data_IF_061288941402
#
_entry.id   IF_061288941402
#
_cell.length_a   1.000
_cell.length_b   1.000
_cell.length_c   1.000
_cell.angle_alpha   90.00
_cell.angle_beta   90.00
_cell.angle_gamma   90.00
#
_symmetry.space_group_name_H-M   'P 1'
#
loop_
_entity.id
_entity.type
_entity.pdbx_description
1 polymer ?
#
# COMPACT_ATOMS: atom_id res chain seq x y z
N UNK A 1 9.91 8.76 11.99
CA UNK A 1 10.17 6.93 11.41
C UNK A 1 8.34 6.53 11.45
N UNK A 2 8.01 5.97 10.69
CA UNK A 2 6.45 5.59 10.57
C UNK A 2 6.61 3.61 10.49
N UNK A 3 5.97 3.33 11.45
CA UNK A 3 6.13 1.84 11.75
C UNK A 3 7.73 1.13 12.65
N UNK A 4 7.24 0.33 13.97
CA UNK A 4 8.18 0.07 14.66
C UNK A 4 8.11 -1.70 14.28
N UNK A 5 8.14 -2.11 13.23
CA UNK A 5 7.82 -3.58 13.22
C UNK A 5 9.92 -4.42 13.10
N UNK A 6 10.01 -5.58 13.37
CA UNK A 6 11.11 -6.24 12.99
C UNK A 6 11.43 -5.28 12.06
N UNK A 7 10.90 -5.84 10.93
CA UNK A 7 11.77 -5.26 8.97
C UNK A 7 12.10 -3.47 9.36
N UNK A 8 11.67 -2.82 10.09
CA UNK A 8 11.65 -1.66 10.15
C UNK A 8 12.93 -1.06 10.78
N UNK A 9 12.80 -2.03 12.05
CA UNK A 9 14.26 -1.51 12.90
C UNK A 9 15.76 -1.74 12.44
N UNK A 10 16.04 -2.02 11.08
CA UNK A 10 17.55 -1.48 10.71
C UNK A 10 17.05 -0.57 9.98
N UNK A 11 16.36 0.43 9.29
CA UNK A 11 15.98 1.69 9.32
C UNK A 11 16.23 3.03 10.35
N UNK A 12 15.47 2.40 11.78
CA UNK A 12 16.07 3.27 12.86
C UNK A 12 17.43 3.00 13.21
N UNK A 13 17.59 2.11 13.29
CA UNK A 13 19.27 1.68 13.42
C UNK A 13 20.27 2.23 12.72
N UNK A 14 19.97 2.57 11.21
CA UNK A 14 21.02 2.95 9.96
C UNK A 14 20.74 5.13 10.35
N UNK A 15 19.72 4.87 10.73
CA UNK A 15 19.28 6.55 10.74
C UNK A 15 20.35 6.95 12.00
N UNK A 16 20.27 5.95 13.04
CA UNK A 16 20.99 6.54 14.61
C UNK A 16 22.86 6.55 14.19
N UNK A 17 23.23 5.87 13.14
CA UNK A 17 24.69 5.34 12.93
C UNK A 17 24.70 6.79 11.86
N UNK A 18 24.09 7.16 11.13
CA UNK A 18 24.18 8.54 10.51
C UNK A 18 24.35 9.87 11.65
N UNK A 19 23.36 9.56 12.66
CA UNK A 19 23.69 10.66 13.38
C UNK A 19 22.20 11.18 13.85
N UNK A 20 20.96 10.98 13.26
CA UNK A 20 20.09 11.68 13.19
C UNK A 20 19.22 10.86 14.55
N UNK A 21 18.70 11.91 15.05
CA UNK A 21 17.67 11.85 16.36
C UNK A 21 16.40 11.08 16.01
N UNK A 22 16.28 9.72 15.95
CA UNK A 22 14.75 9.19 15.70
C UNK A 22 13.48 9.52 16.17
N UNK A 23 13.03 9.47 15.83
CA UNK A 23 11.17 9.71 16.30
C UNK A 23 10.20 8.57 15.63
N UNK A 24 9.80 8.22 16.58
CA UNK A 24 8.69 6.68 15.93
C UNK A 24 7.63 7.21 16.17
N UNK A 25 6.92 6.84 15.30
CA UNK A 25 5.60 6.54 15.61
C UNK A 25 4.86 4.72 14.98
N UNK A 26 3.87 3.95 15.94
CA UNK A 26 3.18 3.08 15.40
C UNK A 26 2.24 2.80 16.68
N UNK A 27 1.08 2.17 16.14
CA UNK A 27 0.05 2.11 16.82
C UNK A 27 0.44 0.95 17.80
N UNK A 28 1.38 -0.39 17.89
CA UNK A 28 1.26 -1.21 18.80
C UNK A 28 2.40 -0.66 19.63
N UNK A 29 1.37 -0.94 20.77
CA UNK A 29 2.51 -0.51 22.23
C UNK A 29 3.62 -1.12 22.65
N UNK A 30 3.84 -2.22 21.82
CA UNK A 30 4.80 -3.08 22.27
C UNK A 30 5.68 -3.79 20.72
N UNK A 31 6.30 -2.95 20.21
CA UNK A 31 6.93 -3.51 19.28
C UNK A 31 8.15 -2.91 19.54
N UNK A 32 8.89 -4.11 18.75
CA UNK A 32 10.53 -3.60 18.41
C UNK A 32 11.09 -2.34 18.27
N UNK A 33 10.87 -1.58 17.40
CA UNK A 33 11.69 -0.38 17.00
C UNK A 33 11.61 0.72 18.38
N UNK A 34 10.49 0.64 19.38
CA UNK A 34 10.19 1.29 20.46
C UNK A 34 11.39 1.57 20.93
N UNK A 35 12.08 0.51 20.97
CA UNK A 35 13.45 0.11 22.04
C UNK A 35 14.50 0.74 21.38
N UNK A 36 14.72 0.54 19.95
CA UNK A 36 15.68 1.46 19.41
C UNK A 36 15.72 3.09 19.12
N UNK A 37 14.34 3.45 19.02
CA UNK A 37 14.56 4.91 18.67
C UNK A 37 14.42 5.88 19.96
N UNK A 38 14.86 6.77 19.56
CA UNK A 38 14.92 7.85 20.44
C UNK A 38 13.82 8.41 21.18
N UNK A 39 12.48 8.62 20.50
CA UNK A 39 11.54 9.01 21.24
C UNK A 39 10.41 7.78 20.46
N UNK A 40 9.45 7.42 21.43
CA UNK A 40 8.17 6.39 20.42
C UNK A 40 6.54 7.42 21.06
N UNK A 41 5.93 7.44 20.04
CA UNK A 41 4.35 7.90 20.21
C UNK A 41 3.79 6.51 19.46
N UNK A 42 2.54 6.19 20.61
CA UNK A 42 1.67 5.06 20.44
C UNK A 42 0.90 5.68 19.43
N UNK A 43 0.96 5.88 18.19
CA UNK A 43 -0.06 6.46 17.00
C UNK A 43 0.24 5.77 15.68
N UNK A 44 -1.19 5.97 15.18
CA UNK A 44 -1.25 4.69 13.98
C UNK A 44 -0.57 5.55 12.49
N UNK A 45 0.23 5.01 11.95
CA UNK A 45 1.18 5.11 10.47
C UNK A 45 -0.06 5.90 9.85
N UNK A 46 -1.28 5.51 9.79
CA UNK A 46 -2.26 5.73 8.75
C UNK A 46 -3.16 6.73 9.48
N UNK A 47 -2.74 7.51 10.39
CA UNK A 47 -3.36 9.10 11.17
C UNK A 47 -2.65 10.05 10.70
N UNK A 48 -2.64 10.40 9.31
CA UNK A 48 -1.98 11.42 9.10
C UNK A 48 -1.66 13.03 9.82
N UNK A 49 -3.36 13.26 10.09
CA UNK A 49 -3.52 14.29 11.17
C UNK A 49 -2.26 14.10 12.76
N UNK A 50 -2.82 12.73 13.64
CA UNK A 50 -1.93 12.78 14.18
C UNK A 50 -0.38 12.80 13.97
N UNK A 51 0.34 12.27 13.13
CA UNK A 51 1.62 11.85 12.90
C UNK A 51 1.90 13.63 12.28
N UNK A 52 0.61 13.84 11.74
CA UNK A 52 1.59 15.82 11.53
C UNK A 52 1.45 16.72 12.68
N UNK A 53 0.85 16.40 13.55
CA UNK A 53 0.96 17.01 14.85
C UNK A 53 2.07 16.59 15.68
N UNK A 54 2.73 15.67 15.45
CA UNK A 54 4.02 14.97 16.19
C UNK A 54 4.99 15.68 15.59
N UNK A 55 5.18 15.46 14.41
CA UNK A 55 6.26 15.79 13.30
C UNK A 55 6.73 16.81 13.09
N UNK A 56 5.33 18.25 13.83
CA UNK A 56 5.19 19.57 14.00
C UNK A 56 5.89 19.81 15.38
N UNK A 57 5.27 19.20 16.64
CA UNK A 57 5.70 19.24 17.80
C UNK A 57 7.72 19.30 17.91
N UNK A 58 8.06 17.84 17.56
CA UNK A 58 8.44 17.30 17.34
C UNK A 58 10.17 18.80 16.17
N UNK A 59 9.53 19.06 15.57
CA UNK A 59 10.18 19.31 14.41
C UNK A 59 11.03 19.07 13.58
N UNK A 60 10.70 17.83 12.97
CA UNK A 60 11.12 16.68 12.45
C UNK A 60 11.49 17.29 10.98
N UNK A 61 12.85 17.25 10.69
CA UNK A 61 13.60 17.23 8.87
C UNK A 61 13.25 16.32 8.06
N UNK A 62 12.43 15.06 8.17
CA UNK A 62 12.15 14.07 7.40
C UNK A 62 11.58 13.40 8.43
N UNK A 63 10.66 12.86 6.86
CA UNK A 63 9.56 11.71 6.83
C UNK A 63 9.77 10.61 6.31
N UNK A 64 9.69 9.05 6.92
CA UNK A 64 10.29 7.59 6.42
C UNK A 64 9.70 6.96 7.02
N UNK A 65 8.80 6.37 6.04
CA UNK A 65 8.12 4.82 6.20
C UNK A 65 8.83 3.89 5.22
N UNK A 66 9.53 3.34 5.93
CA UNK A 66 10.36 2.09 5.47
C UNK A 66 9.16 0.92 5.56
N UNK A 67 9.33 0.04 4.63
CA UNK A 67 9.15 -0.78 4.41
C UNK A 67 7.70 -1.62 4.82
N UNK A 68 6.48 -0.06 4.64
CA UNK A 68 5.41 0.24 5.04
C UNK A 68 4.12 0.81 3.85
N UNK A 69 3.82 0.07 3.14
CA UNK A 69 2.61 0.10 1.90
C UNK A 69 1.71 1.04 2.48
N UNK A 70 0.88 0.96 3.76
CA UNK A 70 0.01 1.78 4.65
C UNK A 70 0.57 3.23 5.02
N UNK A 71 1.84 3.20 5.46
CA UNK A 71 2.23 4.46 6.48
C UNK A 71 3.21 5.24 5.01
N UNK A 72 3.52 4.81 3.29
CA UNK A 72 3.97 5.71 2.36
C UNK A 72 2.77 6.95 2.34
N UNK A 73 1.42 6.88 2.22
CA UNK A 73 0.90 8.40 1.99
C UNK A 73 0.50 9.30 3.39
N UNK A 74 0.41 8.62 4.02
CA UNK A 74 0.16 9.31 5.15
C UNK A 74 1.78 10.25 5.00
N UNK A 75 2.89 9.61 5.33
CA UNK A 75 4.33 10.09 4.87
C UNK A 75 4.44 11.08 3.68
N UNK A 76 3.89 11.04 2.94
CA UNK A 76 4.21 11.99 1.32
C UNK A 76 3.05 13.05 2.08
N UNK A 77 1.91 13.11 2.47
CA UNK A 77 1.15 13.87 2.92
C UNK A 77 1.71 14.65 4.01
N UNK A 78 2.27 14.10 5.03
CA UNK A 78 2.45 15.12 6.09
C UNK A 78 3.69 15.69 5.81
N UNK A 79 4.96 15.26 4.83
CA UNK A 79 6.61 15.77 4.42
C UNK A 79 6.01 17.35 3.49
N UNK A 80 4.87 17.04 2.30
CA UNK A 80 4.27 18.10 1.72
C UNK A 80 3.90 18.79 2.47
N UNK A 81 2.90 18.57 3.60
CA UNK A 81 2.43 19.68 4.48
C UNK A 81 3.47 20.91 5.22
N UNK A 82 4.30 19.70 5.18
CA UNK A 82 5.83 20.22 6.35
C UNK A 82 6.37 21.05 5.34
N UNK A 83 6.68 20.73 3.89
CA UNK A 83 7.70 21.61 3.41
C UNK A 83 9.01 20.75 3.31
N UNK A 84 8.84 19.66 4.01
CA UNK A 84 9.86 18.45 3.63
C UNK A 84 10.33 18.13 2.47
N UNK A 85 11.48 17.43 2.40
CA UNK A 85 11.40 16.37 1.14
C UNK A 85 10.73 15.38 0.86
N UNK A 86 10.14 15.37 -0.03
CA UNK A 86 9.18 13.94 -0.45
C UNK A 86 8.92 13.45 -1.71
N UNK A 87 8.54 12.09 -1.96
CA UNK A 87 7.84 12.10 -2.94
C UNK A 87 6.62 12.65 -3.14
N UNK A 88 6.03 13.35 -3.98
CA UNK A 88 4.54 14.13 -4.24
C UNK A 88 3.51 12.91 -3.86
N UNK A 89 2.76 13.21 -3.09
CA UNK A 89 1.66 12.56 -2.25
C UNK A 89 0.81 12.16 -3.12
N UNK A 90 0.31 12.89 -4.22
CA UNK A 90 -0.63 12.39 -5.33
C UNK A 90 0.09 11.09 -6.09
N UNK A 91 1.18 11.01 -6.60
CA UNK A 91 2.15 9.78 -7.06
C UNK A 91 2.31 8.77 -6.03
N UNK A 92 2.43 8.87 -4.91
CA UNK A 92 2.16 7.65 -3.87
C UNK A 92 0.87 7.04 -4.03
N UNK A 93 0.05 7.97 -4.06
CA UNK A 93 -1.41 7.47 -3.94
C UNK A 93 -1.97 6.68 -5.04
N UNK A 94 -1.65 7.36 -6.18
CA UNK A 94 -1.20 6.14 -7.58
C UNK A 94 -0.69 4.83 -7.78
N UNK A 95 0.01 4.71 -6.86
CA UNK A 95 1.20 3.81 -6.70
C UNK A 95 0.53 2.78 -5.70
N UNK A 96 0.10 3.47 -4.58
CA UNK A 96 -0.13 2.87 -3.56
C UNK A 96 -1.71 2.09 -3.45
N UNK A 97 -2.20 2.75 -4.35
CA UNK A 97 -4.38 2.57 -4.01
C UNK A 97 -4.60 1.82 -5.63
N UNK A 98 -4.82 0.41 -5.56
CA UNK A 98 -5.41 -0.16 -6.46
C UNK A 98 -5.64 0.08 -8.14
N UNK A 99 -6.95 0.46 -7.74
CA UNK A 99 -8.04 1.59 -8.59
C UNK A 99 -7.15 2.65 -8.95
N UNK A 100 -6.86 3.48 -8.46
CA UNK A 100 -6.26 4.82 -9.05
C UNK A 100 -4.57 3.77 -9.96
N UNK A 101 -4.24 3.21 -9.47
CA UNK A 101 -2.63 2.53 -10.58
C UNK A 101 -3.44 1.94 -11.72
N UNK A 102 -4.69 1.33 -11.49
CA UNK A 102 -4.91 0.64 -12.75
C UNK A 102 -5.45 1.80 -13.71
N UNK A 103 -6.38 2.60 -13.06
CA UNK A 103 -6.57 3.66 -14.06
C UNK A 103 -5.62 4.69 -14.60
N UNK A 104 -4.21 4.89 -13.66
CA UNK A 104 -2.98 5.23 -14.34
C UNK A 104 -2.55 4.54 -16.07
N UNK A 105 -2.61 3.17 -15.22
CA UNK A 105 -1.94 2.18 -16.48
C UNK A 105 -2.42 2.55 -17.99
N UNK A 106 -3.88 2.05 -17.73
CA UNK A 106 -4.77 2.42 -18.58
C UNK A 106 -5.11 3.73 -19.31
N UNK A 107 -4.70 4.59 -18.97
CA UNK A 107 -5.00 5.99 -19.65
C UNK A 107 -3.18 6.33 -20.32
N UNK A 108 -2.29 5.39 -19.88
CA UNK A 108 -0.86 5.65 -20.64
C UNK A 108 -0.95 4.57 -21.25
N UNK A 109 -1.37 3.80 -21.52
CA UNK A 109 -1.59 2.26 -22.39
C UNK A 109 -0.87 1.56 -22.45
N UNK A 110 -0.17 0.92 -21.02
CA UNK A 110 0.06 0.07 -20.49
C UNK A 110 -0.61 -1.25 -20.42
N UNK A 111 -0.37 -2.26 -20.15
CA UNK A 111 -1.13 -3.54 -20.19
C UNK A 111 -1.88 -3.27 -18.70
N UNK A 112 -2.98 -3.73 -19.14
CA UNK A 112 -3.88 -3.54 -17.84
C UNK A 112 -5.42 -4.74 -17.69
N UNK A 113 -5.28 -5.40 -16.89
CA UNK A 113 -6.88 -5.91 -17.05
C UNK A 113 -8.33 -5.65 -16.48
N UNK A 114 -9.18 -5.54 -17.11
CA UNK A 114 -10.51 -5.26 -17.26
C UNK A 114 -10.55 -4.92 -15.43
N UNK A 115 -11.17 -3.98 -15.07
CA UNK A 115 -11.50 -3.43 -13.92
C UNK A 115 -12.74 -2.92 -13.54
N UNK A 116 -13.60 -3.25 -12.39
CA UNK A 116 -14.46 -2.56 -11.99
C UNK A 116 -14.34 -2.35 -10.67
N UNK A 117 -14.19 -1.01 -10.50
CA UNK A 117 -14.11 -0.47 -8.86
C UNK A 117 -15.47 0.17 -8.14
N UNK A 118 -16.38 -0.15 -7.11
CA UNK A 118 -17.48 -0.03 -6.32
C UNK A 118 -17.01 0.23 -5.02
N UNK A 119 -18.19 0.68 -3.95
CA UNK A 119 -18.23 0.39 -3.42
C UNK A 119 -19.01 -0.77 -2.33
N UNK A 120 -18.84 -1.25 -1.63
CA UNK A 120 -19.29 -2.75 -0.36
C UNK A 120 -20.83 -2.48 -0.52
N UNK A 121 -21.87 -1.02 -0.84
CA UNK A 121 -23.08 -1.02 -0.22
C UNK A 121 -23.61 -0.64 -1.76
N UNK A 122 -22.60 -0.76 -2.44
CA UNK A 122 -23.56 -0.72 -3.99
C UNK A 122 -24.43 -2.17 -4.77
N UNK A 123 -25.31 -2.13 -5.09
CA UNK A 123 -26.40 -2.88 -5.75
C UNK A 123 -25.58 -3.73 -6.51
N UNK A 124 -26.13 -5.29 -6.03
CA UNK A 124 -25.16 -6.72 -6.21
C UNK A 124 -25.66 -6.42 -7.68
N UNK A 125 -27.19 -6.49 -8.26
CA UNK A 125 -27.49 -6.86 -9.50
C UNK A 125 -26.49 -6.06 -10.76
N UNK A 126 -26.23 -4.47 -9.88
CA UNK A 126 -25.39 -3.60 -10.92
C UNK A 126 -23.95 -4.10 -10.95
N UNK A 127 -23.54 -4.52 -10.21
CA UNK A 127 -22.03 -5.33 -9.55
C UNK A 127 -22.01 -6.29 -11.00
N UNK A 128 -23.19 -7.26 -10.77
CA UNK A 128 -23.00 -8.15 -11.56
C UNK A 128 -23.54 -7.91 -13.12
N UNK A 129 -23.73 -6.79 -13.36
CA UNK A 129 -23.99 -6.72 -14.79
C UNK A 129 -22.88 -5.99 -15.09
N UNK A 130 -21.87 -4.88 -14.23
CA UNK A 130 -20.58 -4.47 -14.71
C UNK A 130 -19.52 -5.13 -15.03
N UNK A 131 -19.86 -6.63 -14.61
CA UNK A 131 -18.49 -7.86 -14.73
C UNK A 131 -18.82 -8.80 -15.82
N UNK A 132 -20.13 -8.15 -16.13
CA UNK A 132 -20.66 -9.71 -16.90
C UNK A 132 -19.73 -9.90 -18.20
N UNK A 133 -19.34 -9.06 -18.77
CA UNK A 133 -18.04 -9.80 -20.14
C UNK A 133 -16.64 -9.48 -19.62
N UNK A 134 -16.63 -9.87 -17.93
CA UNK A 134 -15.21 -10.06 -17.50
C UNK A 134 -14.66 -11.55 -17.75
N UNK A 135 -13.91 -12.04 -17.84
CA UNK A 135 -13.57 -13.23 -18.24
C UNK A 135 -12.83 -13.68 -17.00
N UNK A 136 -13.24 -14.91 -16.84
CA UNK A 136 -13.39 -15.65 -15.01
C UNK A 136 -11.89 -16.58 -15.69
N UNK A 137 -10.98 -16.74 -14.59
CA UNK A 137 -11.31 -16.07 -12.67
C UNK A 137 -11.68 -14.79 -12.64
N UNK A 138 -12.08 -14.17 -12.13
CA UNK A 138 -11.50 -12.75 -11.39
C UNK A 138 -11.42 -12.55 -10.33
N UNK A 139 -10.94 -11.69 -9.91
CA UNK A 139 -10.00 -11.21 -8.65
C UNK A 139 -11.03 -10.23 -7.66
N UNK A 140 -11.07 -10.52 -6.56
CA UNK A 140 -12.12 -9.51 -5.60
C UNK A 140 -11.28 -9.07 -4.28
N UNK A 141 -10.89 -7.42 -4.32
CA UNK A 141 -9.83 -7.02 -3.45
C UNK A 141 -9.91 -5.65 -2.98
N UNK A 142 -10.12 -5.49 -1.86
CA UNK A 142 -9.59 -4.05 -1.23
C UNK A 142 -8.94 -3.14 -1.64
N UNK A 143 -8.61 -1.73 -2.18
CA UNK A 143 -8.10 -1.18 -3.43
C UNK A 143 -6.85 -0.84 -2.17
N UNK A 144 -6.71 -0.68 -0.56
CA UNK A 144 -6.05 -0.18 0.23
C UNK A 144 -5.03 -1.49 0.94
N UNK A 145 -5.59 -2.79 0.48
CA UNK A 145 -4.65 -3.71 1.59
C UNK A 145 -3.56 -3.79 0.93
N UNK A 146 -2.71 -4.68 1.74
CA UNK A 146 -1.21 -5.29 1.17
C UNK A 146 -1.26 -6.71 1.81
N UNK A 147 -0.25 -7.39 1.48
CA UNK A 147 -0.32 -8.87 2.28
C UNK A 147 -1.25 -9.49 1.90
N UNK A 148 -1.68 -9.43 0.36
CA UNK A 148 -3.13 -10.49 0.13
C UNK A 148 -4.33 -10.33 1.12
N UNK A 149 -4.32 -9.52 1.90
CA UNK A 149 -5.71 -9.15 3.09
C UNK A 149 -6.88 -9.13 2.25
N UNK A 150 -7.78 -10.19 2.65
CA UNK A 150 -9.37 -9.94 1.82
C UNK A 150 -8.95 -9.54 -0.03
N UNK A 151 -8.63 -11.22 -0.51
CA UNK A 151 -8.10 -11.00 -1.79
C UNK A 151 -8.84 -12.53 -2.13
N UNK A 152 -10.32 -12.55 -3.00
CA UNK A 152 -10.90 -13.49 -3.18
C UNK A 152 -10.36 -13.60 -4.68
N UNK A 153 -10.54 -15.33 -5.06
CA UNK A 153 -10.53 -15.55 -6.77
C UNK A 153 -11.27 -16.35 -7.06
N UNK A 154 -12.53 -15.54 -7.76
CA UNK A 154 -14.13 -16.28 -8.27
C UNK A 154 -13.37 -16.96 -9.54
N UNK A 155 -13.96 -18.73 -9.50
CA UNK A 155 -14.73 -18.75 -11.02
C UNK A 155 -15.82 -18.49 -11.75
N UNK A 156 -17.01 -18.02 -10.73
CA UNK A 156 -17.97 -17.30 -11.35
C UNK A 156 -18.40 -16.33 -10.23
N UNK A 157 -19.79 -16.04 -10.46
CA UNK A 157 -20.72 -15.29 -9.73
C UNK A 157 -20.88 -15.37 -8.51
N UNK A 158 -20.77 -16.44 -8.32
CA UNK A 158 -21.90 -17.36 -7.09
C UNK A 158 -21.45 -16.60 -5.59
N UNK A 159 -20.53 -16.68 -5.68
CA UNK A 159 -19.55 -16.44 -4.37
C UNK A 159 -19.16 -14.95 -4.31
N UNK A 160 -19.54 -14.33 -5.24
CA UNK A 160 -19.25 -12.56 -5.12
C UNK A 160 -19.73 -12.01 -3.70
N UNK A 161 -20.79 -12.28 -3.29
CA UNK A 161 -21.33 -11.34 -2.14
C UNK A 161 -20.48 -11.79 -1.11
N UNK A 162 -19.77 -13.32 -0.70
CA UNK A 162 -19.13 -13.84 0.31
C UNK A 162 -17.73 -13.16 -0.11
N UNK A 163 -17.04 -12.92 -1.39
CA UNK A 163 -15.99 -12.15 -1.79
C UNK A 163 -15.90 -10.73 -1.22
N UNK A 164 -17.10 -9.95 -1.60
CA UNK A 164 -16.94 -8.51 -1.68
C UNK A 164 -17.13 -8.61 0.49
N UNK A 165 -17.90 -9.55 0.92
CA UNK A 165 -17.73 -8.64 2.35
C UNK A 165 -15.85 -9.06 3.22
N UNK A 166 -16.30 -10.01 2.72
CA UNK A 166 -14.35 -10.41 2.92
C UNK A 166 -12.98 -9.18 2.62
N UNK A 167 -12.99 -8.92 1.36
CA UNK A 167 -13.16 -7.54 0.82
C UNK A 167 -13.16 -6.41 1.69
N UNK A 168 -14.01 -6.48 2.35
CA UNK A 168 -14.79 -5.23 2.81
C UNK A 168 -14.34 -5.37 4.10
N UNK A 169 -13.96 -6.52 4.77
CA UNK A 169 -13.37 -6.62 6.25
C UNK A 169 -12.03 -5.84 6.47
N UNK A 170 -11.12 -5.89 5.01
CA UNK A 170 -10.04 -5.35 5.02
C UNK A 170 -9.93 -4.27 4.56
N UNK A 171 -10.92 -3.26 4.07
CA UNK A 171 -10.58 -1.97 3.25
C UNK A 171 -10.74 -0.72 4.49
N UNK A 172 -9.80 -0.09 4.28
CA UNK A 172 -10.12 1.68 4.78
C UNK A 172 -10.71 1.92 4.85
N UNK A 173 -10.66 2.36 2.93
CA UNK A 173 -11.00 3.78 2.06
C UNK A 173 -12.38 3.23 1.52
N UNK A 174 -13.03 1.69 2.11
CA UNK A 174 -14.47 1.38 2.06
C UNK A 174 -14.75 1.18 0.13
N UNK A 175 -13.67 1.09 -0.60
CA UNK A 175 -13.55 0.76 -1.80
C UNK A 175 -12.94 -0.41 -2.40
N UNK A 176 -13.55 -1.18 -3.41
CA UNK A 176 -13.42 -2.66 -3.71
C UNK A 176 -12.89 -2.26 -5.28
N UNK A 177 -12.45 -3.33 -5.73
CA UNK A 177 -12.12 -4.08 -7.03
C UNK A 177 -12.26 -4.98 -7.49
N UNK A 178 -13.29 -5.26 -8.56
CA UNK A 178 -13.21 -6.60 -9.54
C UNK A 178 -12.19 -6.63 -10.36
N UNK A 179 -11.39 -7.73 -10.53
CA UNK A 179 -10.27 -7.36 -12.27
C UNK A 179 -10.50 -8.45 -12.75
N UNK A 180 -10.01 -8.87 -14.22
CA UNK A 180 -10.17 -10.21 -14.50
C UNK A 180 -8.70 -10.67 -14.00
N UNK A 181 -8.40 -12.19 -13.44
CA UNK A 181 -6.99 -12.61 -13.19
C UNK A 181 -6.29 -12.63 -14.89
N UNK A 182 -4.78 -12.25 -14.22
CA UNK A 182 -3.97 -12.51 -15.25
C UNK A 182 -3.00 -13.94 -14.76
N UNK A 183 -3.31 -14.74 -15.96
CA UNK A 183 -2.72 -16.14 -15.61
C UNK A 183 -1.57 -16.02 -15.84
N UNK A 184 -0.66 -16.46 -15.45
CA UNK A 184 0.86 -16.61 -15.23
C UNK A 184 1.75 -17.27 -16.37
N UNK A 185 1.65 -16.79 -17.07
CA UNK A 185 2.46 -17.57 -18.53
C UNK A 185 4.53 -17.75 -18.17
N UNK A 186 5.09 -17.43 -16.80
CA UNK A 186 6.18 -17.41 -16.57
C UNK A 186 5.77 -18.44 -15.39
N UNK A 187 7.02 -19.28 -15.42
CA UNK A 187 6.97 -20.38 -14.04
C UNK A 187 7.55 -19.42 -12.80
N UNK A 188 7.96 -18.10 -12.62
CA UNK A 188 7.60 -17.52 -11.35
C UNK A 188 7.15 -16.29 -11.76
N UNK A 189 7.06 -15.34 -10.76
CA UNK A 189 6.48 -14.09 -10.32
C UNK A 189 7.98 -13.31 -10.30
N UNK A 190 8.07 -12.21 -11.41
CA UNK A 190 9.22 -11.59 -11.99
C UNK A 190 9.04 -10.03 -11.05
N UNK A 191 9.28 -9.72 -9.78
CA UNK A 191 9.38 -8.57 -8.65
C UNK A 191 10.90 -7.94 -8.44
N UNK A 192 10.65 -6.53 -8.00
CA UNK A 192 11.87 -5.91 -7.85
C UNK A 192 11.27 -5.00 -7.18
N UNK A 193 12.65 -4.19 -6.68
CA UNK A 193 12.39 -2.79 -6.30
C UNK A 193 13.56 -1.35 -7.22
N UNK A 194 12.72 -0.41 -7.47
CA UNK A 194 13.71 0.90 -7.95
C UNK A 194 13.64 1.55 -6.51
N UNK A 195 15.07 2.59 -6.87
CA UNK A 195 15.26 3.91 -6.23
C UNK A 195 15.17 4.93 -6.95
N UNK A 196 14.49 6.07 -7.07
CA UNK A 196 14.38 7.24 -7.90
C UNK A 196 14.68 8.59 -7.02
N UNK A 197 15.65 9.05 -7.67
CA UNK A 197 16.49 10.17 -6.68
C UNK A 197 16.47 11.50 -8.15
N UNK A 198 15.59 12.55 -7.50
CA UNK A 198 15.71 13.25 -9.03
C UNK A 198 15.16 12.87 -10.44
N UNK A 199 14.21 12.28 -10.50
CA UNK A 199 14.01 11.65 -11.86
C UNK A 199 14.39 10.88 -12.63
N UNK A 200 15.61 10.25 -11.50
CA UNK A 200 16.88 9.41 -12.18
C UNK A 200 16.46 7.93 -11.07
N UNK A 201 16.72 6.80 -11.93
CA UNK A 201 16.78 5.83 -11.87
C UNK A 201 18.12 5.71 -11.13
N UNK A 202 18.44 5.24 -9.77
CA UNK A 202 19.70 5.35 -9.13
C UNK A 202 19.97 3.53 -8.98
N UNK A 203 19.30 3.02 -8.52
CA UNK A 203 19.50 1.61 -7.97
C UNK A 203 17.88 0.92 -8.36
N UNK A 204 18.63 -0.45 -8.87
CA UNK A 204 17.14 -1.31 -8.90
C UNK A 204 17.69 -2.59 -9.02
N UNK A 205 16.71 -3.89 -8.74
CA UNK A 205 16.88 -5.08 -8.53
C UNK A 205 16.06 -5.32 -8.87
N UNK A 206 15.92 -6.69 -9.45
CA UNK A 206 15.08 -7.71 -10.38
C UNK A 206 15.21 -8.86 -9.34
N UNK A 207 13.75 -10.03 -9.19
CA UNK A 207 14.26 -11.04 -8.34
C UNK A 207 12.87 -12.32 -8.79
N UNK A 208 13.28 -12.77 -9.03
CA UNK A 208 12.39 -14.36 -9.08
C UNK A 208 11.70 -14.71 -7.94
N UNK A 209 10.36 -14.08 -7.52
CA UNK A 209 9.56 -13.95 -5.86
C UNK A 209 9.05 -16.27 -6.55
N UNK A 210 9.89 -16.94 -5.65
CA UNK A 210 9.08 -18.02 -4.99
C UNK A 210 8.05 -17.84 -4.27
N UNK A 211 6.51 -18.65 -5.30
CA UNK A 211 5.53 -18.52 -3.72
C UNK A 211 5.66 -20.25 -3.58
N UNK A 212 5.29 -20.57 -2.47
CA UNK A 212 4.68 -22.21 -2.46
C UNK A 212 3.45 -21.88 -2.37
N UNK A 213 3.10 -23.05 -3.46
CA UNK A 213 1.63 -23.44 -4.13
C UNK A 213 0.82 -24.32 -2.95
N UNK A 214 1.06 -23.53 -1.91
CA UNK A 214 0.38 -24.59 -0.48
C UNK A 214 -0.92 -23.65 -0.12
#
# INVERSE_FOLDING_TARGET
MLGGSAQQVIAIKTAKQLGYYTVLCDYLPDNPGQYEADKFYAVSTTDADAVYRIAREEKVDGILAYASDPAALPAAMVAEKLGLPTNPSESVAVLGVKHKFRQFLAEHGFACPKVYTFHPDDDMEEIKVAVKDFSFPVVVKPTDSSGSKGVSILKNTQDLDKAIGEANSYSRNKTLIIEEFIESSFPTVIGGDIFVWNGKIILYGEMSCLRDDD
#
